data_IF_459190920293
#
_entry.id   IF_459190920293
#
_cell.length_a   1.000
_cell.length_b   1.000
_cell.length_c   1.000
_cell.angle_alpha   90.00
_cell.angle_beta   90.00
_cell.angle_gamma   90.00
#
_symmetry.space_group_name_H-M   'P 1'
#
loop_
_entity.id
_entity.type
_entity.pdbx_description
1 polymer ?
#
# COMPACT_ATOMS: atom_id res chain seq x y z
N UNK A 1 -52.20 -41.28 -27.81
CA UNK A 1 -50.79 -41.15 -27.98
C UNK A 1 -50.05 -39.57 -27.59
N UNK A 2 -49.14 -40.11 -26.61
CA UNK A 2 -48.44 -38.77 -25.43
C UNK A 2 -47.66 -37.77 -26.24
N UNK A 3 -48.22 -36.59 -26.03
CA UNK A 3 -46.81 -35.32 -26.52
C UNK A 3 -45.66 -35.14 -25.34
N UNK A 4 -44.51 -35.52 -25.30
CA UNK A 4 -43.62 -35.16 -24.24
C UNK A 4 -43.56 -33.54 -23.75
N UNK A 5 -43.63 -32.97 -22.63
CA UNK A 5 -43.00 -32.03 -21.90
C UNK A 5 -41.99 -31.16 -22.53
N UNK A 6 -42.47 -30.00 -22.69
CA UNK A 6 -41.58 -28.30 -22.55
C UNK A 6 -40.84 -28.37 -21.73
N UNK A 7 -39.68 -28.85 -21.87
CA UNK A 7 -38.27 -28.14 -20.69
C UNK A 7 -38.51 -27.05 -20.35
N UNK A 8 -38.96 -26.44 -19.17
CA UNK A 8 -38.74 -25.39 -18.49
C UNK A 8 -37.39 -25.83 -17.73
N UNK A 9 -36.21 -24.86 -18.44
CA UNK A 9 -34.84 -24.45 -17.38
C UNK A 9 -34.94 -23.44 -16.55
N UNK A 10 -35.38 -23.52 -15.75
CA UNK A 10 -35.60 -22.12 -15.06
C UNK A 10 -33.73 -21.56 -14.56
N UNK A 11 -33.39 -20.84 -15.65
CA UNK A 11 -32.49 -19.88 -15.66
C UNK A 11 -32.30 -19.29 -13.92
N UNK A 12 -30.99 -20.12 -13.26
CA UNK A 12 -30.54 -19.84 -11.68
C UNK A 12 -29.80 -18.30 -12.21
N UNK A 13 -30.62 -17.41 -12.19
CA UNK A 13 -30.36 -15.49 -11.45
C UNK A 13 -29.97 -15.81 -10.13
N UNK A 14 -28.78 -16.81 -9.67
CA UNK A 14 -27.76 -16.44 -8.85
C UNK A 14 -27.19 -15.03 -9.43
N UNK A 15 -28.32 -13.77 -8.84
CA UNK A 15 -27.41 -12.50 -9.15
C UNK A 15 -25.90 -12.83 -8.18
N UNK A 16 -25.10 -12.23 -9.41
CA UNK A 16 -23.54 -12.57 -9.05
C UNK A 16 -23.79 -10.69 -8.11
N UNK A 17 -24.25 -11.03 -7.15
CA UNK A 17 -24.12 -10.27 -5.95
C UNK A 17 -22.78 -9.72 -5.71
N UNK A 18 -22.44 -8.25 -6.62
CA UNK A 18 -21.11 -8.01 -6.49
C UNK A 18 -20.66 -7.86 -4.59
N UNK A 19 -19.61 -8.32 -4.11
CA UNK A 19 -19.10 -8.71 -3.18
C UNK A 19 -19.23 -7.04 -2.91
N UNK A 20 -19.28 -6.74 -1.52
CA UNK A 20 -18.73 -4.60 -1.72
C UNK A 20 -17.26 -4.91 -2.05
N UNK A 21 -16.37 -4.48 -2.84
CA UNK A 21 -15.42 -4.15 -3.11
C UNK A 21 -14.88 -3.44 -2.22
N UNK A 22 -14.01 -3.22 -0.83
CA UNK A 22 -13.89 -2.34 -0.06
C UNK A 22 -12.59 -1.32 -1.46
N UNK A 23 -12.19 0.19 -0.42
CA UNK A 23 -11.27 0.49 -1.19
C UNK A 23 -10.19 -0.31 -1.53
N UNK A 24 -9.64 0.05 -3.07
CA UNK A 24 -8.37 -0.31 -3.49
C UNK A 24 -7.20 0.69 -3.12
N UNK A 25 -5.66 -0.35 -3.87
CA UNK A 25 -4.85 0.51 -3.23
C UNK A 25 -4.87 1.45 -4.89
N UNK A 26 -5.69 1.67 -5.85
CA UNK A 26 -5.85 2.67 -6.68
C UNK A 26 -6.80 3.63 -6.37
N UNK A 27 -7.26 3.02 -5.81
CA UNK A 27 -8.36 4.42 -5.42
C UNK A 27 -7.83 5.43 -4.27
N UNK A 28 -6.93 5.33 -3.40
CA UNK A 28 -6.14 5.82 -2.35
C UNK A 28 -5.26 7.10 -3.01
N UNK A 29 -4.86 6.63 -4.12
CA UNK A 29 -3.86 7.37 -5.18
C UNK A 29 -4.42 8.64 -5.58
N UNK A 30 -5.88 8.77 -5.42
CA UNK A 30 -6.91 10.04 -5.67
C UNK A 30 -6.03 11.38 -4.53
N UNK A 31 -5.94 12.56 -4.68
CA UNK A 31 -5.20 13.91 -4.67
C UNK A 31 -6.36 13.97 -3.45
N UNK A 32 -7.73 13.76 -3.06
CA UNK A 32 -8.10 13.78 -1.91
C UNK A 32 -7.59 13.06 -0.92
N UNK A 33 -7.23 11.83 -1.22
CA UNK A 33 -6.22 11.00 -0.04
C UNK A 33 -5.10 11.47 0.19
N UNK A 34 -4.15 12.24 -0.65
CA UNK A 34 -3.04 12.65 -0.33
C UNK A 34 -2.99 13.16 1.17
N UNK A 35 -1.56 13.11 1.97
CA UNK A 35 -1.38 13.19 3.85
C UNK A 35 0.13 13.67 3.18
N UNK A 36 0.90 14.11 2.15
CA UNK A 36 2.37 14.76 1.96
C UNK A 36 3.66 14.15 1.72
N UNK A 37 4.41 14.58 1.26
CA UNK A 37 5.95 14.54 0.76
C UNK A 37 6.67 13.97 2.09
N UNK A 38 7.17 12.93 2.01
CA UNK A 38 9.00 12.49 2.64
C UNK A 38 9.95 12.31 2.10
N UNK A 39 10.44 13.01 2.64
CA UNK A 39 12.27 13.12 1.76
C UNK A 39 12.96 12.00 2.58
N UNK A 40 13.61 10.46 1.93
CA UNK A 40 13.79 9.07 2.66
C UNK A 40 15.22 9.89 2.50
N UNK A 41 16.53 10.09 3.10
CA UNK A 41 18.11 9.86 2.35
C UNK A 41 18.71 8.50 2.41
N UNK A 42 17.87 7.67 1.67
CA UNK A 42 18.20 6.59 1.21
C UNK A 42 17.67 5.36 -0.12
N UNK A 43 18.37 4.86 -0.36
CA UNK A 43 18.38 4.08 -2.03
C UNK A 43 17.01 3.28 -1.83
N UNK A 44 16.51 2.35 -2.25
CA UNK A 44 14.97 1.47 -2.15
C UNK A 44 15.88 0.04 -1.44
N UNK A 45 17.19 0.04 -2.02
CA UNK A 45 18.20 -1.47 -1.38
C UNK A 45 18.30 -1.27 0.44
N UNK A 46 18.42 -0.09 0.75
CA UNK A 46 18.56 0.81 2.09
C UNK A 46 17.11 0.87 2.72
N UNK A 47 16.14 1.18 2.09
CA UNK A 47 14.64 1.30 2.39
C UNK A 47 14.09 -0.04 2.77
N UNK A 48 14.11 -1.15 1.95
CA UNK A 48 13.90 -2.40 2.09
C UNK A 48 14.64 -3.02 2.73
N UNK A 49 15.75 -2.89 3.27
CA UNK A 49 16.83 -3.68 3.98
C UNK A 49 16.69 -3.22 5.66
N UNK A 50 16.03 -1.98 5.53
CA UNK A 50 15.67 -0.76 6.90
C UNK A 50 14.29 -2.24 7.57
N UNK A 51 13.42 -1.97 6.48
CA UNK A 51 12.14 -2.50 6.90
C UNK A 51 12.14 -3.92 7.46
N UNK A 52 13.31 -4.43 6.62
CA UNK A 52 13.37 -6.53 6.93
C UNK A 52 14.03 -6.61 8.44
N UNK A 53 15.03 -5.44 8.68
CA UNK A 53 15.46 -5.40 9.89
C UNK A 53 14.45 -4.84 10.81
N UNK A 54 13.32 -4.46 10.62
CA UNK A 54 12.26 -3.36 11.75
C UNK A 54 11.28 -5.30 11.70
N UNK A 55 10.85 -5.60 10.68
CA UNK A 55 10.55 -6.90 10.90
C UNK A 55 10.85 -7.73 11.70
N UNK A 56 12.25 -8.12 11.73
CA UNK A 56 12.60 -8.97 12.60
C UNK A 56 12.77 -8.83 14.26
N UNK A 57 13.05 -7.30 14.04
CA UNK A 57 12.83 -6.48 15.72
C UNK A 57 11.67 -6.62 15.98
N UNK A 58 10.59 -6.25 15.55
CA UNK A 58 8.87 -6.10 16.22
C UNK A 58 8.36 -6.92 15.17
N UNK A 59 8.42 -8.26 14.65
CA UNK A 59 7.72 -9.27 14.27
C UNK A 59 6.51 -7.96 13.22
N UNK A 60 6.61 -7.57 12.92
CA UNK A 60 5.99 -6.67 11.59
C UNK A 60 6.72 -5.86 11.15
N UNK A 61 6.38 -5.41 9.92
CA UNK A 61 6.70 -4.45 8.83
C UNK A 61 5.65 -4.14 7.80
N UNK A 62 6.09 -2.44 7.34
CA UNK A 62 5.21 -1.95 5.70
C UNK A 62 6.06 -3.06 4.98
N UNK A 63 4.64 -3.65 3.97
CA UNK A 63 5.18 -4.05 2.53
C UNK A 63 6.33 -3.03 1.85
N UNK A 64 7.02 -3.66 1.37
CA UNK A 64 8.11 -3.13 0.49
C UNK A 64 7.82 -3.60 -1.48
N UNK A 65 7.29 -3.13 -1.83
CA UNK A 65 7.56 -3.43 -3.60
C UNK A 65 7.99 -2.43 -4.53
N UNK A 66 8.99 -3.33 -5.54
CA UNK A 66 9.30 -2.38 -6.89
C UNK A 66 8.49 -2.39 -7.66
N UNK A 67 8.27 -1.37 -8.23
CA UNK A 67 7.36 -1.30 -9.84
C UNK A 67 8.27 -2.06 -10.86
N UNK A 68 7.17 -3.28 -11.31
CA UNK A 68 8.26 -4.67 -12.32
C UNK A 68 8.14 -3.76 -13.60
N UNK A 69 7.85 -2.90 -14.25
CA UNK A 69 8.15 -1.91 -15.29
C UNK A 69 8.97 -0.56 -15.24
N UNK A 70 9.01 -0.15 -13.70
CA UNK A 70 10.31 1.06 -13.97
C UNK A 70 11.08 0.74 -12.37
N UNK A 71 12.02 0.97 -12.78
CA UNK A 71 13.37 1.11 -11.53
C UNK A 71 13.79 1.92 -11.00
N UNK A 72 13.20 3.03 -11.25
CA UNK A 72 12.79 4.31 -10.11
C UNK A 72 11.85 4.54 -8.83
N UNK A 73 10.76 3.58 -9.25
CA UNK A 73 9.64 3.50 -8.48
C UNK A 73 9.72 2.53 -7.71
N UNK A 74 8.77 2.35 -6.63
CA UNK A 74 7.93 1.84 -5.36
C UNK A 74 7.14 1.94 -4.48
N UNK A 75 6.78 0.69 -4.29
CA UNK A 75 5.24 1.06 -3.36
C UNK A 75 5.71 0.43 -1.70
N UNK A 76 5.72 1.60 -0.77
CA UNK A 76 5.37 0.65 0.47
C UNK A 76 3.75 0.74 1.16
N UNK A 77 3.18 -0.06 1.77
CA UNK A 77 2.02 -0.57 2.08
C UNK A 77 2.08 -1.11 3.81
N UNK A 78 1.72 -0.13 4.18
CA UNK A 78 1.35 -0.13 5.61
C UNK A 78 -0.04 -0.54 5.52
N UNK A 79 -0.66 -2.02 6.15
CA UNK A 79 -1.76 -2.36 6.02
C UNK A 79 -2.48 -3.25 7.09
N UNK A 80 -2.97 -3.03 8.05
CA UNK A 80 -3.69 -4.33 8.71
C UNK A 80 -3.73 -5.28 8.42
N UNK A 81 -3.22 -6.28 9.60
CA UNK A 81 -3.14 -8.16 9.19
C UNK A 81 -4.82 -8.39 8.91
N UNK A 82 -4.82 -9.35 7.76
CA UNK A 82 -6.31 -10.21 7.29
C UNK A 82 -7.68 -8.87 7.18
N UNK A 83 -6.69 -7.72 6.40
CA UNK A 83 -7.99 -6.68 5.71
C UNK A 83 -7.54 -6.96 4.56
N UNK A 84 -9.18 -7.54 3.57
CA UNK A 84 -9.18 -7.06 2.29
C UNK A 84 -8.57 -6.02 1.62
N UNK A 85 -9.52 -5.01 2.30
CA UNK A 85 -9.75 -3.67 2.30
C UNK A 85 -8.54 -2.32 2.52
N UNK A 86 -8.43 -1.56 1.59
CA UNK A 86 -7.00 -0.34 1.88
C UNK A 86 -7.77 0.91 2.51
N UNK A 87 -9.19 0.63 3.15
CA UNK A 87 -9.47 2.09 4.16
C UNK A 87 -8.82 1.96 5.22
N UNK A 88 -8.18 1.33 5.79
CA UNK A 88 -6.97 1.57 6.81
C UNK A 88 -5.79 1.26 6.94
N UNK A 89 -5.30 1.63 4.90
CA UNK A 89 -3.87 1.14 4.88
C UNK A 89 -3.22 2.72 4.54
N UNK A 90 -1.72 2.50 4.71
CA UNK A 90 -1.05 3.68 4.37
C UNK A 90 -0.05 3.73 3.15
N UNK A 91 -0.47 3.82 1.84
CA UNK A 91 0.08 3.61 0.80
C UNK A 91 1.37 4.80 0.90
N UNK A 92 2.01 4.36 0.68
CA UNK A 92 3.66 5.24 0.07
C UNK A 92 4.27 5.10 -1.12
N UNK A 93 4.03 5.93 -2.39
CA UNK A 93 4.80 5.95 -3.78
C UNK A 93 5.94 6.49 -3.93
N UNK A 94 6.73 5.74 -4.21
CA UNK A 94 8.41 5.99 -3.73
C UNK A 94 9.02 6.36 -5.01
N UNK A 95 9.92 7.64 -5.25
CA UNK A 95 10.74 7.85 -6.44
C UNK A 95 11.96 8.22 -5.93
N UNK A 96 13.06 7.23 -6.65
CA UNK A 96 14.55 7.16 -6.34
C UNK A 96 14.79 8.35 -6.78
N UNK A 97 15.42 9.08 -6.48
CA UNK A 97 16.32 10.00 -7.20
C UNK A 97 18.00 10.28 -7.59
N UNK A 98 18.85 9.87 -7.90
CA UNK A 98 20.00 9.64 -8.31
C UNK A 98 20.73 10.94 -8.17
N UNK A 99 22.42 10.29 -7.50
CA UNK A 99 23.24 11.81 -7.09
C UNK A 99 23.20 12.95 -8.28
N UNK A 100 23.37 13.81 -8.38
CA UNK A 100 23.55 14.96 -8.81
C UNK A 100 24.91 15.81 -8.51
N UNK A 101 25.42 16.92 -8.98
CA UNK A 101 26.76 17.62 -8.98
C UNK A 101 26.23 18.31 -7.39
N UNK A 102 24.74 18.15 -7.34
CA UNK A 102 24.27 19.89 -6.19
C UNK A 102 23.53 18.63 -4.97
N UNK A 103 23.15 17.75 -5.20
CA UNK A 103 22.17 16.60 -4.43
C UNK A 103 22.74 15.21 -4.44
N UNK A 104 22.78 14.45 -2.95
CA UNK A 104 22.88 13.42 -2.33
C UNK A 104 21.59 12.25 -3.14
N UNK A 105 21.77 11.22 -3.40
CA UNK A 105 20.95 10.08 -3.71
C UNK A 105 19.83 10.12 -2.93
N UNK A 106 18.73 10.10 -2.55
CA UNK A 106 17.67 10.09 -1.93
C UNK A 106 16.24 9.46 -2.75
N UNK A 107 15.20 9.21 -1.56
CA UNK A 107 14.01 8.58 -2.32
C UNK A 107 12.79 9.69 -1.99
N UNK A 108 11.98 9.78 -2.91
CA UNK A 108 10.80 10.69 -2.12
C UNK A 108 9.78 10.11 -1.88
N UNK A 109 9.06 10.03 -1.03
CA UNK A 109 7.65 9.57 -1.23
C UNK A 109 6.29 10.35 -0.78
N UNK A 110 5.54 9.52 -1.47
CA UNK A 110 3.99 10.22 -2.12
C UNK A 110 3.18 9.98 -1.31
N UNK A 111 2.30 10.50 0.19
CA UNK A 111 1.69 9.46 1.33
C UNK A 111 0.20 9.64 0.76
N UNK A 112 -0.66 8.34 1.01
CA UNK A 112 -1.63 8.62 0.57
C UNK A 112 -2.43 7.65 1.93
N UNK A 113 -3.21 8.34 2.48
CA UNK A 113 -4.51 7.39 3.04
C UNK A 113 -6.01 7.66 3.30
N UNK A 114 -6.76 6.93 3.55
CA UNK A 114 -8.40 7.21 3.62
C UNK A 114 -8.37 8.14 4.57
N UNK A 115 -8.19 7.95 5.85
CA UNK A 115 -8.53 8.86 6.93
C UNK A 115 -6.87 9.76 6.93
N UNK A 116 -8.03 11.21 7.50
CA UNK A 116 -6.74 12.02 7.72
C UNK A 116 -6.78 12.49 9.42
N UNK A 117 -7.21 11.79 10.19
CA UNK A 117 -7.20 11.90 11.31
C UNK A 117 -5.77 11.65 11.92
N UNK A 118 -5.86 12.09 13.47
CA UNK A 118 -4.37 12.11 14.18
C UNK A 118 -3.21 10.55 14.60
N UNK A 119 -4.62 9.99 14.35
CA UNK A 119 -3.91 8.76 14.38
C UNK A 119 -3.48 7.77 12.98
N UNK A 120 -3.99 8.18 12.12
CA UNK A 120 -3.81 8.05 10.77
C UNK A 120 -1.83 8.60 10.56
N UNK A 121 -2.18 10.04 10.75
CA UNK A 121 -0.76 10.55 10.89
C UNK A 121 -0.01 10.30 11.76
N UNK A 122 0.18 9.43 12.88
CA UNK A 122 1.14 8.86 13.79
C UNK A 122 1.39 7.90 12.94
N UNK A 123 0.75 6.78 12.61
CA UNK A 123 1.29 5.64 11.92
C UNK A 123 1.93 6.18 10.68
N UNK A 124 1.71 6.74 9.73
CA UNK A 124 2.33 7.89 8.74
C UNK A 124 3.89 8.04 9.77
N UNK A 125 3.96 8.57 10.57
CA UNK A 125 5.38 8.91 10.72
C UNK A 125 5.87 7.78 11.80
N UNK A 126 5.19 6.64 12.27
CA UNK A 126 5.68 5.46 12.85
C UNK A 126 6.51 4.65 12.02
N UNK A 127 5.58 4.54 10.23
CA UNK A 127 6.28 3.95 8.83
C UNK A 127 7.64 4.79 8.98
N UNK A 128 7.73 6.04 9.02
CA UNK A 128 8.75 6.63 8.34
C UNK A 128 9.84 6.05 9.87
N UNK A 129 9.73 6.15 10.87
CA UNK A 129 10.08 6.29 12.21
C UNK A 129 10.95 4.50 11.96
N UNK A 130 10.25 3.49 11.19
CA UNK A 130 10.61 2.17 10.85
C UNK A 130 11.66 2.30 10.03
N UNK A 131 11.75 2.82 8.77
CA UNK A 131 13.03 3.39 7.91
C UNK A 131 13.90 3.85 8.41
N UNK A 132 14.27 4.86 9.23
CA UNK A 132 14.96 5.73 9.78
C UNK A 132 15.61 4.89 11.53
N UNK A 133 15.08 4.24 12.34
CA UNK A 133 15.32 3.87 13.12
C UNK A 133 14.62 2.05 13.25
N UNK A 134 14.88 1.30 12.51
CA UNK A 134 14.36 -0.15 12.74
C UNK A 134 14.50 -0.85 13.43
N UNK A 135 15.18 -0.67 14.64
CA UNK A 135 15.18 -1.29 15.88
C UNK A 135 14.53 -0.80 16.93
N UNK A 136 13.39 0.21 16.64
CA UNK A 136 12.72 1.00 17.69
C UNK A 136 11.28 0.07 17.17
N UNK A 137 10.85 -0.23 18.05
CA UNK A 137 9.19 -0.70 17.73
C UNK A 137 8.62 0.41 18.68
N UNK A 138 7.15 1.01 17.77
CA UNK A 138 6.21 1.96 18.10
C UNK A 138 5.59 1.19 19.97
#
# INVERSE_FOLDING_TARGET
MKIPAVFVMVAMLAGCASTPQGLRVTDLRDQRYFRGDYTIPLSFAKIQAALFKHEAACGSAPVFALDPRQTSYATIIDKPAGQTSYENAIVADLTFYQSTLMSEPRSRAHVYSYYADSATQQRIEQLFAAIAHPEVCP
#
